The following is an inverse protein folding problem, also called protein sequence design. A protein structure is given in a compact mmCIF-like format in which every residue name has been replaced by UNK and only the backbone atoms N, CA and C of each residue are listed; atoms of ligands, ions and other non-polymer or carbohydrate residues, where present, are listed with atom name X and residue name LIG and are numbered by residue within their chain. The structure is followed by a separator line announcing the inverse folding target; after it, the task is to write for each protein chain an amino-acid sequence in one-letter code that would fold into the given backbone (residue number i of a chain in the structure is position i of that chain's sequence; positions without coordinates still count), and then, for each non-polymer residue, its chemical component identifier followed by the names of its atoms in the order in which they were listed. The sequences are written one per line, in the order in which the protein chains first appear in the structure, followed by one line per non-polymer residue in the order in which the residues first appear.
data_IF_695902921815
#
_entry.id   IF_695902921815
#
_cell.length_a   1.000
_cell.length_b   1.000
_cell.length_c   1.000
_cell.angle_alpha   90.00
_cell.angle_beta   90.00
_cell.angle_gamma   90.00
#
_symmetry.space_group_name_H-M   'P 1'
#
loop_
_entity.id
_entity.type
_entity.pdbx_description
1 polymer ?
#
# COMPACT_ATOMS: atom_id res chain seq x y z
N UNK A 1 -7.74 -14.64 -12.43
CA UNK A 1 -7.86 -14.77 -10.73
C UNK A 1 -7.11 -14.25 -9.78
N UNK A 2 -6.12 -14.61 -9.57
CA UNK A 2 -5.13 -14.05 -8.52
C UNK A 2 -5.08 -13.02 -8.44
N UNK A 3 -5.11 -11.73 -9.88
CA UNK A 3 -5.18 -10.51 -9.64
C UNK A 3 -6.40 -9.94 -9.25
N UNK A 4 -7.54 -10.74 -9.48
CA UNK A 4 -8.59 -10.17 -8.36
C UNK A 4 -8.93 -10.24 -7.20
N UNK A 5 -8.27 -11.79 -6.97
CA UNK A 5 -8.37 -12.03 -4.96
C UNK A 5 -7.35 -10.62 -4.83
N UNK A 6 -6.45 -10.46 -5.02
CA UNK A 6 -5.33 -9.34 -4.63
C UNK A 6 -6.09 -8.17 -4.65
N UNK A 7 -7.12 -7.88 -5.64
CA UNK A 7 -7.85 -6.53 -5.73
C UNK A 7 -8.33 -6.34 -5.06
N UNK A 8 -9.44 -7.38 -4.26
CA UNK A 8 -10.15 -7.77 -3.79
C UNK A 8 -9.46 -7.05 -1.81
N UNK A 9 -9.00 -8.00 -1.99
CA UNK A 9 -7.92 -7.78 -0.84
C UNK A 9 -7.86 -6.53 -0.14
N UNK A 10 -6.95 -5.64 -1.35
CA UNK A 10 -6.71 -4.08 -0.59
C UNK A 10 -7.89 -3.70 -0.80
N UNK A 11 -9.03 -3.78 -1.54
CA UNK A 11 -10.48 -3.33 -1.63
C UNK A 11 -11.00 -3.20 0.43
N UNK A 12 -10.89 -4.29 0.30
CA UNK A 12 -11.30 -4.52 1.82
C UNK A 12 -10.43 -4.03 2.64
N UNK A 13 -8.79 -4.04 2.88
CA UNK A 13 -8.02 -3.48 3.31
C UNK A 13 -8.58 -1.48 3.68
N UNK A 14 -8.79 -1.17 2.28
CA UNK A 14 -9.21 0.19 2.19
C UNK A 14 -10.55 0.88 3.30
N UNK A 15 -11.65 -0.22 2.78
CA UNK A 15 -13.09 -0.49 3.01
C UNK A 15 -12.98 -0.29 4.73
N UNK A 16 -12.41 -0.91 5.30
CA UNK A 16 -12.19 -1.13 6.85
C UNK A 16 -11.72 0.45 7.62
N UNK A 17 -10.29 1.04 6.38
CA UNK A 17 -10.31 2.40 7.51
C UNK A 17 -10.85 3.69 6.31
N UNK A 18 -12.00 3.48 5.95
CA UNK A 18 -12.50 4.39 4.71
C UNK A 18 -13.79 4.21 4.80
N UNK A 19 -14.71 4.31 5.31
CA UNK A 19 -16.23 3.61 5.32
C UNK A 19 -16.88 4.36 3.97
N UNK A 20 -16.47 5.65 3.73
CA UNK A 20 -16.80 6.14 2.05
C UNK A 20 -16.31 5.38 0.87
N UNK A 21 -15.48 4.51 0.83
CA UNK A 21 -15.37 3.45 0.01
C UNK A 21 -15.86 2.22 0.10
N UNK A 22 -17.20 1.96 0.51
CA UNK A 22 -17.64 1.21 0.81
C UNK A 22 -18.39 0.74 -0.90
N UNK A 23 -17.65 1.49 -1.96
CA UNK A 23 -18.39 0.92 -2.92
C UNK A 23 -17.13 0.31 -3.96
N UNK A 24 -16.90 -0.83 -3.32
CA UNK A 24 -16.18 -1.27 -3.84
C UNK A 24 -15.85 -1.05 -5.50
N UNK A 25 -17.31 -1.64 -6.14
CA UNK A 25 -16.98 -1.50 -7.62
C UNK A 25 -16.41 -0.59 -8.35
N UNK A 26 -16.23 0.64 -7.34
CA UNK A 26 -15.36 2.15 -7.71
C UNK A 26 -13.40 1.81 -7.83
N UNK A 27 -13.54 0.88 -7.05
CA UNK A 27 -11.78 1.13 -6.75
C UNK A 27 -11.17 0.09 -7.97
N UNK A 28 -9.81 0.66 -7.83
CA UNK A 28 -9.29 -0.07 -9.58
C UNK A 28 -8.90 -1.07 -9.37
N UNK A 29 -8.32 -1.82 -10.43
CA UNK A 29 -7.39 -3.30 -10.01
C UNK A 29 -6.08 -2.27 -9.60
N UNK A 30 -4.80 -3.10 -8.35
CA UNK A 30 -3.83 -2.55 -8.12
C UNK A 30 -2.59 -2.80 -9.85
N UNK A 31 -2.38 -1.73 -9.44
CA UNK A 31 -0.79 -1.71 -10.16
C UNK A 31 0.77 -1.66 -9.97
N UNK A 32 0.91 -2.67 -9.91
CA UNK A 32 2.18 -3.32 -9.53
C UNK A 32 3.54 -2.38 -10.18
N UNK A 33 4.14 -1.31 -9.40
CA UNK A 33 5.17 -0.77 -9.96
C UNK A 33 6.73 -1.52 -9.57
N UNK A 34 7.49 -2.10 -10.15
CA UNK A 34 8.66 -2.55 -9.51
C UNK A 34 9.38 -1.13 -9.19
N UNK A 35 9.72 -1.03 -7.75
CA UNK A 35 10.62 -0.10 -7.14
C UNK A 35 12.38 -0.39 -6.73
N UNK A 36 12.00 -1.75 -6.50
CA UNK A 36 13.36 -1.96 -5.87
C UNK A 36 13.39 -3.84 -6.07
N UNK A 37 14.86 -3.99 -6.24
CA UNK A 37 14.70 -5.60 -5.98
C UNK A 37 16.21 -5.83 -5.38
N UNK A 38 16.33 -6.28 -4.18
CA UNK A 38 17.28 -6.73 -3.19
C UNK A 38 18.51 -7.68 -3.56
N UNK A 39 19.20 -7.25 -3.47
CA UNK A 39 20.29 -8.26 -3.74
C UNK A 39 20.04 -10.29 -3.57
N UNK A 40 19.15 -10.42 -2.44
CA UNK A 40 18.79 -11.79 -2.02
C UNK A 40 17.61 -12.60 -3.12
N UNK A 41 17.07 -10.81 -4.12
CA UNK A 41 15.70 -11.50 -4.74
C UNK A 41 14.68 -10.92 -4.34
N UNK A 42 14.38 -10.34 -2.92
CA UNK A 42 13.19 -9.81 -2.60
C UNK A 42 13.26 -8.56 -3.63
N UNK A 43 11.76 -8.42 -4.15
CA UNK A 43 11.41 -7.62 -4.55
C UNK A 43 10.17 -6.53 -3.82
N UNK A 44 10.41 -5.01 -3.75
CA UNK A 44 9.34 -4.13 -3.66
C UNK A 44 8.22 -3.56 -4.65
N UNK A 45 7.25 -3.42 -4.60
CA UNK A 45 6.27 -2.78 -5.55
C UNK A 45 5.43 -2.03 -4.71
N UNK A 46 5.24 -1.18 -5.76
CA UNK A 46 4.17 -0.02 -5.22
C UNK A 46 2.97 -0.45 -5.78
N UNK A 47 1.77 -0.06 -5.43
CA UNK A 47 0.74 -0.09 -6.41
C UNK A 47 0.33 1.10 -6.44
N UNK A 48 0.09 2.17 -7.84
CA UNK A 48 0.40 3.03 -8.15
C UNK A 48 -1.15 3.82 -8.52
N UNK A 49 -2.26 2.69 -8.37
CA UNK A 49 -3.19 2.93 -9.02
C UNK A 49 -4.34 3.04 -7.84
N UNK A 50 -3.59 2.63 -6.51
CA UNK A 50 -4.89 3.27 -5.04
C UNK A 50 -3.97 4.30 -4.58
N UNK A 51 -2.55 4.87 -4.65
CA UNK A 51 -2.27 5.79 -3.64
C UNK A 51 -3.15 7.03 -3.78
N UNK A 52 -3.81 7.68 -2.61
CA UNK A 52 -4.78 8.52 -2.09
C UNK A 52 -4.13 9.47 -1.32
N UNK A 53 -4.80 10.80 -1.75
CA UNK A 53 -4.45 11.80 -0.03
C UNK A 53 -4.84 11.74 0.74
N UNK A 54 -4.53 11.87 2.16
CA UNK A 54 -5.18 11.60 3.03
C UNK A 54 -4.53 12.80 4.18
N UNK A 55 -5.52 14.08 4.18
CA UNK A 55 -4.59 15.38 4.84
C UNK A 55 -3.52 15.62 4.24
N UNK A 56 -2.47 15.76 4.81
CA UNK A 56 -1.04 16.31 4.35
C UNK A 56 -0.36 15.07 3.80
N UNK A 57 -1.47 14.19 3.94
CA UNK A 57 -0.22 12.66 3.94
C UNK A 57 -0.54 12.07 2.52
N UNK A 58 -0.29 10.69 2.16
CA UNK A 58 -0.50 9.71 1.33
C UNK A 58 -0.83 8.45 1.61
N UNK A 59 -1.89 7.93 1.35
CA UNK A 59 -2.01 6.23 1.76
C UNK A 59 -1.79 5.41 0.78
N UNK A 60 -0.74 4.43 0.76
CA UNK A 60 -0.51 3.98 -0.05
C UNK A 60 0.36 2.69 -0.24
N UNK A 61 -0.12 1.50 -1.12
CA UNK A 61 -0.48 -0.07 -0.74
C UNK A 61 1.04 -0.44 -1.09
N UNK A 62 1.99 -1.10 -0.58
CA UNK A 62 3.36 -1.67 -1.66
C UNK A 62 3.43 -3.23 -0.69
N UNK A 63 4.24 -3.84 -1.46
CA UNK A 63 4.33 -5.34 -1.83
C UNK A 63 5.53 -5.69 -1.57
N UNK A 64 5.99 -6.47 -1.00
CA UNK A 64 7.52 -7.47 -0.64
C UNK A 64 7.24 -8.61 -1.24
N UNK A 65 7.99 -9.05 -2.20
CA UNK A 65 7.66 -10.48 -2.46
C UNK A 65 8.63 -11.47 -2.50
N UNK A 66 9.02 -12.07 -1.48
CA UNK A 66 10.41 -13.12 -1.20
C UNK A 66 10.48 -14.23 -2.70
N UNK A 67 11.50 -14.48 -2.52
CA UNK A 67 12.18 -15.09 -4.17
C UNK A 67 11.04 -16.72 -4.25
N UNK A 68 10.71 -17.32 -3.15
CA UNK A 68 9.47 -18.32 -3.45
C UNK A 68 8.20 -17.76 -3.31
N UNK A 69 7.49 -16.71 -3.87
CA UNK A 69 6.42 -16.31 -4.42
C UNK A 69 5.80 -15.54 -3.44
N UNK A 70 6.24 -15.95 -2.13
CA UNK A 70 5.59 -15.29 -0.85
C UNK A 70 5.29 -14.44 -0.81
N UNK A 71 4.19 -12.96 -0.29
CA UNK A 71 4.40 -12.06 -0.52
C UNK A 71 3.79 -11.43 0.60
N UNK A 72 4.33 -10.20 1.14
CA UNK A 72 3.52 -9.35 2.21
C UNK A 72 2.47 -7.79 1.95
N UNK A 73 1.99 -7.55 1.93
CA UNK A 73 1.36 -6.50 1.66
C UNK A 73 1.30 -5.13 2.56
N UNK A 74 1.41 -3.95 2.73
CA UNK A 74 1.42 -3.15 3.63
C UNK A 74 0.88 -1.59 2.49
N UNK A 75 -0.07 -1.28 4.12
CA UNK A 75 -0.83 0.00 3.68
C UNK A 75 -0.26 1.11 4.61
N UNK A 76 0.10 1.68 4.24
CA UNK A 76 0.66 2.70 5.29
C UNK A 76 0.29 4.47 4.76
N UNK A 77 0.21 4.95 5.82
CA UNK A 77 0.45 6.34 5.44
C UNK A 77 1.73 7.19 5.90
N UNK A 78 2.08 7.88 4.25
CA UNK A 78 3.26 8.62 4.04
C UNK A 78 3.28 10.00 4.51
N UNK A 79 3.94 10.76 5.27
CA UNK A 79 4.03 12.07 5.40
C UNK A 79 5.17 12.91 5.07
N UNK A 80 4.61 14.35 4.70
CA UNK A 80 5.84 15.03 4.18
C UNK A 80 7.57 14.71 4.70
N UNK A 81 6.98 15.12 5.81
CA UNK A 81 8.56 14.90 6.95
C UNK A 81 8.93 13.50 7.06
N UNK A 82 9.02 12.85 6.27
CA UNK A 82 9.88 11.50 5.45
C UNK A 82 9.32 10.37 6.87
N UNK A 83 8.38 10.32 6.96
CA UNK A 83 7.53 9.37 7.82
C UNK A 83 6.61 8.25 7.61
N UNK A 84 7.10 7.25 7.96
CA UNK A 84 5.05 5.98 7.42
C UNK A 84 4.74 6.03 8.63
N UNK A 85 3.39 5.84 8.79
CA UNK A 85 3.21 4.76 9.57
C UNK A 85 1.35 3.52 9.46
N UNK A 86 2.19 2.69 9.51
CA UNK A 86 1.88 1.57 8.66
C UNK A 86 0.40 1.35 9.74
N UNK A 87 -0.43 1.07 8.32
CA UNK A 87 -1.86 0.98 8.98
C UNK A 87 -2.64 -0.84 8.92
N UNK A 88 -2.20 -1.11 8.06
CA UNK A 88 -2.37 -2.68 7.79
C UNK A 88 -1.67 -3.49 6.80
N UNK A 89 -1.28 -4.70 7.38
CA UNK A 89 -0.17 -6.10 6.99
C UNK A 89 -0.98 -6.79 7.08
N UNK A 90 -0.66 -7.63 5.31
CA UNK A 90 -1.72 -9.26 5.13
C UNK A 90 -0.32 -9.77 4.84
N UNK A 91 0.09 -10.79 5.14
CA UNK A 91 0.76 -11.93 4.81
C UNK A 91 0.07 -12.78 4.16
N UNK A 92 0.96 -13.64 2.76
CA UNK A 92 0.25 -14.33 1.99
C UNK A 92 1.32 -15.56 1.26
N UNK A 93 1.11 -16.64 1.58
CA UNK A 93 1.78 -17.47 1.16
C UNK A 93 2.16 -17.82 -0.68
N UNK A 94 2.58 -18.36 -0.91
CA UNK A 94 3.03 -18.87 -2.64
C UNK A 94 2.09 -19.41 -2.82
N UNK A 95 1.04 -19.79 -2.09
CA UNK A 95 -0.03 -20.64 -3.07
C UNK A 95 -1.00 -19.27 -2.93
N UNK A 96 -0.73 -18.46 -2.50
CA UNK A 96 -1.87 -17.36 -2.31
C UNK A 96 -2.77 -17.36 -1.04
N UNK A 97 -2.72 -18.09 -0.20
CA UNK A 97 -3.36 -18.44 0.92
C UNK A 97 -3.02 -16.98 2.23
N UNK A 98 -4.14 -16.25 2.86
CA UNK A 98 -3.56 -15.28 3.72
C UNK A 98 -3.16 -16.29 5.00
N UNK A 99 -2.03 -15.75 5.62
CA UNK A 99 -1.36 -16.46 6.92
C UNK A 99 -1.48 -15.74 8.21
N UNK A 100 -1.22 -14.59 7.70
CA UNK A 100 -1.17 -13.00 8.80
C UNK A 100 -1.90 -12.11 8.83
N UNK A 101 -2.61 -11.95 9.59
CA UNK A 101 -3.11 -10.13 9.32
C UNK A 101 -2.68 -9.26 10.07
N UNK A 102 -2.65 -8.12 10.72
CA UNK A 102 -1.89 -7.25 11.12
C UNK A 102 -3.01 -5.78 11.06
N UNK A 103 -3.54 -5.43 11.96
CA UNK A 103 -4.18 -3.92 12.02
C UNK A 103 -3.37 -3.37 13.34
N UNK A 104 -3.71 -1.89 12.85
CA UNK A 104 -2.46 -0.96 14.16
C UNK A 104 -3.71 -0.20 14.30
N UNK A 105 -3.21 -0.44 15.88
CA UNK A 105 -4.50 0.34 16.98
C UNK A 105 -4.57 1.76 17.08
N UNK A 106 -2.98 1.99 17.05
CA UNK A 106 -2.60 3.27 17.06
C UNK A 106 -2.00 3.35 16.19
N UNK A 107 -1.69 4.89 15.61
CA UNK A 107 -0.55 5.33 14.86
C UNK A 107 0.79 5.15 15.44
N UNK A 108 1.69 4.96 14.64
CA UNK A 108 2.99 3.87 14.82
C UNK A 108 4.09 4.48 14.09
N UNK A 109 4.79 5.72 14.37
CA UNK A 109 5.37 6.32 13.56
C UNK A 109 7.06 5.96 12.86
N UNK A 110 7.56 5.52 11.74
CA UNK A 110 8.60 4.96 11.32
C UNK A 110 9.57 6.19 10.26
N UNK A 111 10.60 6.71 11.58
CA UNK A 111 11.92 7.52 10.56
C UNK A 111 12.17 6.84 9.21
N UNK A 112 11.49 7.19 7.82
CA UNK A 112 12.32 6.98 7.16
C UNK A 112 14.20 6.73 6.86
N UNK A 113 14.79 5.87 7.20
CA UNK A 113 16.53 5.98 6.81
C UNK A 113 16.28 5.97 5.49
N UNK A 114 17.36 6.95 5.49
CA UNK A 114 18.67 7.77 4.40
C UNK A 114 19.06 6.17 3.77
N UNK A 115 18.95 6.03 2.23
CA UNK A 115 19.27 4.64 1.92
C UNK A 115 18.86 3.58 1.83
N UNK A 116 17.58 3.43 2.94
CA UNK A 116 16.92 1.86 2.90
C UNK A 116 15.91 1.70 1.53
N UNK A 117 15.25 0.83 1.75
CA UNK A 117 14.35 0.39 1.11
C UNK A 117 12.89 1.17 1.11
N UNK A 118 12.46 1.43 2.07
CA UNK A 118 11.49 2.11 2.76
C UNK A 118 11.56 3.70 2.23
N UNK A 119 13.13 3.93 1.71
CA UNK A 119 13.20 5.46 1.12
C UNK A 119 12.69 5.47 -0.57
N UNK A 120 13.36 4.47 -0.50
CA UNK A 120 12.57 4.40 -1.62
C UNK A 120 11.25 4.15 -2.52
N UNK A 121 11.19 3.25 -1.12
CA UNK A 121 9.03 3.56 -1.36
C UNK A 121 8.43 4.20 -1.22
N UNK A 122 9.18 5.49 -0.30
CA UNK A 122 8.54 6.72 0.20
C UNK A 122 8.80 7.74 -0.92
N UNK A 123 10.21 7.58 -2.12
CA UNK A 123 10.24 8.81 -3.03
C UNK A 123 9.15 8.24 -4.03
N UNK A 124 9.25 6.93 -4.25
CA UNK A 124 8.12 6.57 -5.29
C UNK A 124 6.82 7.14 -5.23
N UNK A 125 6.09 6.85 -3.57
CA UNK A 125 4.92 7.23 -3.27
C UNK A 125 4.59 8.51 -3.49
N UNK A 126 5.65 9.68 -3.57
CA UNK A 126 5.83 11.54 -3.47
C UNK A 126 5.68 11.18 -5.12
N UNK A 127 6.62 11.15 -6.04
CA UNK A 127 6.31 10.87 -7.37
C UNK A 127 5.32 10.73 -8.11
N UNK A 128 4.63 10.12 -7.70
CA UNK A 128 3.32 9.48 -8.09
C UNK A 128 2.14 10.00 -8.14
N UNK A 129 1.32 10.08 -9.22
CA UNK A 129 0.29 10.79 -9.17
C UNK A 129 -0.72 9.97 -8.38
N UNK A 130 -1.91 10.96 -7.16
CA UNK A 130 -2.83 10.77 -6.61
C UNK A 130 -4.33 10.24 -7.35
N UNK A 131 -4.75 9.12 -6.80
CA UNK A 131 -5.40 8.77 -7.73
C UNK A 131 -6.61 9.49 -8.08
N UNK A 132 -7.64 10.37 -8.43
CA UNK A 132 -8.23 11.45 -8.75
C UNK A 132 -9.93 10.57 -8.06
N UNK A 133 -9.99 9.84 -8.35
CA UNK A 133 -11.48 9.34 -8.18
C UNK A 133 -11.28 9.76 -6.70
N UNK A 134 -10.53 9.03 -6.17
CA UNK A 134 -10.47 9.45 -4.17
C UNK A 134 -9.74 10.79 -3.94
N UNK A 135 -9.15 11.49 -4.89
CA UNK A 135 -9.08 13.04 -4.28
C UNK A 135 -10.16 13.81 -4.58
N UNK A 136 -11.30 13.69 -5.80
CA UNK A 136 -12.25 14.29 -5.66
C UNK A 136 -13.24 14.40 -4.60
N UNK A 137 -13.04 12.86 -4.09
CA UNK A 137 -13.90 12.72 -2.89
C UNK A 137 -13.97 13.37 -1.81
N UNK A 138 -12.25 13.69 -1.82
CA UNK A 138 -11.88 14.39 -0.87
C UNK A 138 -11.93 15.81 -0.85
N UNK A 139 -12.24 16.28 -2.02
CA UNK A 139 -12.40 17.98 -1.86
C UNK A 139 -13.68 18.19 -1.99
N UNK A 140 -14.58 17.45 -1.99
CA UNK A 140 -16.19 17.15 -1.71
C UNK A 140 -16.75 17.53 0.17
N UNK A 141 -15.68 16.95 0.58
CA UNK A 141 -15.27 16.72 2.15
C UNK A 141 -15.20 18.06 2.89
#
# INVERSE_FOLDING_TARGET
MKKTVISFLMAGLLLIGMPALAQEGDLPDPEWQAVVTEHGGTRWDLDTATIMKRGEGRVAGFRKTQPDGSYALTLGLFTKDRRMAPIMKLSVTKDHEIKERWRAEKEEWVTIEPGSVLEKIYDAVWKAPVSETLSKDSDHA
#
